data_IF_921783833570
#
_entry.id   IF_921783833570
#
_cell.length_a   1.000
_cell.length_b   1.000
_cell.length_c   1.000
_cell.angle_alpha   90.00
_cell.angle_beta   90.00
_cell.angle_gamma   90.00
#
_symmetry.space_group_name_H-M   'P 1'
#
loop_
_entity.id
_entity.type
_entity.pdbx_description
1 polymer ?
#
# COMPACT_ATOMS: atom_id res chain seq x y z
N UNK A 1 -5.01 -26.79 -16.30
CA UNK A 1 -5.08 -25.12 -17.31
C UNK A 1 -6.09 -24.52 -17.00
N UNK A 2 -6.04 -23.18 -15.74
CA UNK A 2 -6.87 -22.33 -16.15
C UNK A 2 -6.61 -21.09 -16.73
N UNK A 3 -7.18 -20.30 -17.38
CA UNK A 3 -6.30 -19.15 -18.08
C UNK A 3 -7.50 -18.00 -17.48
N UNK A 4 -6.93 -16.93 -16.69
CA UNK A 4 -7.33 -15.38 -16.50
C UNK A 4 -7.30 -14.27 -17.06
N UNK A 5 -7.93 -13.35 -17.17
CA UNK A 5 -7.36 -12.25 -17.53
C UNK A 5 -6.85 -11.33 -16.38
N UNK A 6 -6.44 -10.68 -17.23
CA UNK A 6 -5.54 -9.73 -16.46
C UNK A 6 -5.08 -8.56 -17.03
N UNK A 7 -5.17 -7.39 -16.47
CA UNK A 7 -5.45 -5.82 -17.00
C UNK A 7 -4.33 -5.75 -17.51
N UNK A 8 -2.87 -6.20 -16.64
CA UNK A 8 -1.52 -5.57 -16.70
C UNK A 8 -0.56 -6.78 -17.59
N UNK A 9 -1.00 -8.26 -17.13
CA UNK A 9 -0.23 -9.24 -18.04
C UNK A 9 -1.42 -9.89 -19.28
N UNK A 10 -2.38 -9.43 -19.56
CA UNK A 10 -3.00 -9.94 -20.44
C UNK A 10 -3.89 -11.28 -20.19
N UNK A 11 -3.04 -12.28 -19.95
CA UNK A 11 -4.13 -13.75 -20.08
C UNK A 11 -2.94 -14.53 -19.27
N UNK A 12 -3.43 -14.85 -17.91
CA UNK A 12 -2.23 -15.74 -17.11
C UNK A 12 -2.90 -17.04 -16.90
N UNK A 13 -2.20 -17.72 -17.17
CA UNK A 13 -2.27 -19.29 -16.90
C UNK A 13 -1.43 -20.38 -15.95
N UNK A 14 -2.70 -20.65 -15.07
CA UNK A 14 -2.19 -21.06 -13.63
C UNK A 14 -2.75 -22.49 -13.95
N UNK A 15 -1.53 -23.47 -13.42
CA UNK A 15 -1.14 -24.60 -13.37
C UNK A 15 -0.91 -25.47 -12.21
N UNK A 16 -0.60 -26.60 -12.40
CA UNK A 16 -0.60 -27.52 -11.23
C UNK A 16 -0.58 -27.27 -10.18
N UNK A 17 -0.01 -26.96 -8.46
CA UNK A 17 -0.04 -26.58 -7.24
C UNK A 17 -0.48 -25.64 -7.64
N UNK A 18 -0.16 -24.59 -8.60
CA UNK A 18 -0.48 -23.13 -8.41
C UNK A 18 -1.76 -23.13 -8.13
N UNK A 19 -2.75 -23.93 -9.35
CA UNK A 19 -4.23 -23.68 -9.41
C UNK A 19 -5.10 -24.47 -8.35
N UNK A 20 -4.15 -25.65 -7.65
CA UNK A 20 -4.98 -26.14 -6.76
C UNK A 20 -5.08 -25.20 -5.33
N UNK A 21 -3.86 -24.28 -5.43
CA UNK A 21 -4.03 -23.64 -4.08
C UNK A 21 -4.60 -22.15 -4.88
N UNK A 22 -4.77 -21.84 -5.42
CA UNK A 22 -5.87 -21.06 -5.87
C UNK A 22 -7.13 -20.80 -5.40
N UNK A 23 -7.72 -21.54 -5.29
CA UNK A 23 -9.14 -21.58 -4.80
C UNK A 23 -9.12 -21.81 -3.22
N UNK A 24 -8.07 -21.88 -2.25
CA UNK A 24 -8.51 -22.37 -0.83
C UNK A 24 -8.40 -20.91 -0.29
N UNK A 25 -9.06 -21.06 0.97
CA UNK A 25 -9.46 -19.74 1.28
C UNK A 25 -8.24 -18.75 1.83
N UNK A 26 -7.51 -19.04 2.03
CA UNK A 26 -6.09 -17.94 2.63
C UNK A 26 -5.85 -17.26 1.28
N UNK A 27 -6.25 -17.61 0.21
CA UNK A 27 -5.71 -17.24 -1.24
C UNK A 27 -7.06 -15.99 -1.55
N UNK A 28 -8.16 -16.78 -1.77
CA UNK A 28 -9.21 -16.19 -2.27
C UNK A 28 -9.89 -14.75 -0.91
N UNK A 29 -9.06 -14.67 0.49
CA UNK A 29 -9.38 -13.50 1.26
C UNK A 29 -8.70 -12.33 0.69
N UNK A 30 -7.18 -12.82 -0.05
CA UNK A 30 -6.44 -11.75 -0.68
C UNK A 30 -6.89 -11.17 -1.81
N UNK A 31 -8.51 -11.34 -1.91
CA UNK A 31 -9.37 -10.61 -3.43
C UNK A 31 -9.94 -9.38 -2.12
N UNK A 32 -10.25 -9.13 -0.97
CA UNK A 32 -10.70 -8.47 0.03
C UNK A 32 -9.60 -7.56 0.80
N UNK A 33 -8.55 -7.83 0.17
CA UNK A 33 -7.27 -6.59 0.30
C UNK A 33 -6.43 -6.14 -0.71
N UNK A 34 -6.77 -4.47 -0.02
CA UNK A 34 -6.45 -3.68 -1.29
C UNK A 34 -5.25 -3.44 -1.20
N UNK A 35 -4.31 -3.63 -2.54
CA UNK A 35 -3.12 -3.77 -2.97
C UNK A 35 -2.34 -2.25 -2.14
N UNK A 36 -2.83 -1.51 -2.64
CA UNK A 36 -2.49 0.17 -2.03
C UNK A 36 -2.79 0.76 -0.39
N UNK A 37 -4.09 -0.14 -0.19
CA UNK A 37 -4.68 0.46 1.27
C UNK A 37 -5.72 1.65 0.67
N UNK A 38 -5.33 2.79 1.83
CA UNK A 38 -5.58 4.02 1.45
C UNK A 38 -5.23 4.96 0.75
N UNK A 39 -4.72 4.49 -0.67
CA UNK A 39 -4.26 5.37 -1.55
C UNK A 39 -5.32 5.59 -2.48
N UNK A 40 -6.53 5.04 -2.68
CA UNK A 40 -7.55 4.79 -2.90
C UNK A 40 -8.66 6.30 -2.92
N UNK A 41 -7.84 6.63 -1.85
CA UNK A 41 -8.13 8.29 -1.24
C UNK A 41 -7.67 9.42 -1.72
N UNK A 42 -6.69 9.01 -2.81
CA UNK A 42 -6.22 9.85 -3.75
C UNK A 42 -6.33 9.53 -5.20
N UNK A 43 -6.01 8.47 -6.05
CA UNK A 43 -6.06 7.50 -6.62
C UNK A 43 -7.63 6.67 -6.90
N UNK A 44 -8.29 7.27 -7.55
CA UNK A 44 -9.81 6.66 -7.40
C UNK A 44 -9.80 4.98 -7.96
N UNK A 45 -8.78 5.07 -8.96
CA UNK A 45 -8.80 3.65 -9.49
C UNK A 45 -7.77 3.13 -8.97
N UNK A 46 -6.79 2.88 -7.96
CA UNK A 46 -6.16 2.20 -7.14
C UNK A 46 -6.85 0.82 -6.20
N UNK A 47 -7.80 0.31 -6.91
CA UNK A 47 -8.93 -0.48 -5.91
C UNK A 47 -8.28 -1.84 -6.42
N UNK A 48 -7.05 -2.22 -7.17
CA UNK A 48 -6.59 -3.32 -7.21
C UNK A 48 -6.42 -4.28 -5.91
N UNK A 49 -6.19 -5.72 -5.69
CA UNK A 49 -6.27 -6.39 -4.59
C UNK A 49 -4.83 -6.73 -4.97
N UNK A 50 -4.53 -7.66 -3.57
CA UNK A 50 -3.62 -8.63 -3.27
C UNK A 50 -3.41 -9.89 -4.11
N UNK A 51 -4.95 -10.18 -4.17
CA UNK A 51 -4.88 -11.43 -5.13
C UNK A 51 -4.50 -11.87 -6.80
N UNK A 52 -5.31 -10.58 -7.33
CA UNK A 52 -4.32 -10.01 -8.82
C UNK A 52 -2.89 -10.03 -8.52
N UNK A 53 -2.81 -9.44 -7.84
CA UNK A 53 -1.08 -9.22 -7.58
C UNK A 53 -0.57 -10.38 -7.34
N UNK A 54 -0.74 -10.96 -6.69
CA UNK A 54 -0.35 -12.48 -6.65
C UNK A 54 -0.38 -13.06 -7.77
N UNK A 55 -1.36 -13.42 -8.34
CA UNK A 55 -1.44 -13.93 -9.82
C UNK A 55 -0.25 -13.37 -10.89
N UNK A 56 -0.40 -11.99 -10.81
CA UNK A 56 0.96 -11.57 -11.27
C UNK A 56 2.36 -11.99 -10.90
N UNK A 57 2.78 -12.02 -10.18
CA UNK A 57 3.98 -12.48 -9.43
C UNK A 57 4.20 -13.93 -9.64
N UNK A 58 3.05 -14.78 -9.82
CA UNK A 58 3.37 -15.96 -10.18
C UNK A 58 3.09 -16.18 -12.15
N UNK A 59 2.97 -15.20 -12.47
CA UNK A 59 3.12 -15.35 -13.77
C UNK A 59 4.34 -14.61 -14.39
N UNK A 60 5.06 -13.45 -13.57
CA UNK A 60 6.44 -13.33 -13.62
C UNK A 60 7.20 -14.67 -13.43
N UNK A 61 6.97 -15.45 -12.13
CA UNK A 61 7.74 -16.38 -11.59
C UNK A 61 8.03 -17.18 -12.61
N UNK A 62 6.76 -18.02 -13.45
CA UNK A 62 6.64 -19.09 -14.11
C UNK A 62 8.02 -18.65 -15.70
N UNK A 63 7.55 -17.13 -16.20
CA UNK A 63 8.63 -16.72 -17.04
C UNK A 63 9.97 -16.98 -16.67
N UNK A 64 10.07 -16.47 -15.78
CA UNK A 64 11.74 -16.48 -14.83
C UNK A 64 12.02 -17.85 -14.80
N UNK A 65 11.84 -19.04 -14.45
CA UNK A 65 11.80 -20.43 -14.13
C UNK A 65 12.51 -21.16 -15.47
N UNK A 66 11.52 -20.75 -16.95
CA UNK A 66 11.92 -21.11 -18.06
C UNK A 66 13.42 -19.83 -18.04
N UNK A 67 13.55 -18.98 -18.57
CA UNK A 67 14.75 -18.64 -18.50
C UNK A 67 16.21 -18.88 -17.28
N UNK A 68 15.96 -19.57 -16.51
CA UNK A 68 16.90 -19.58 -15.42
C UNK A 68 17.21 -20.70 -15.16
N UNK A 69 16.14 -21.86 -16.58
CA UNK A 69 16.56 -23.20 -16.57
C UNK A 69 16.29 -24.19 -15.10
N UNK A 70 15.24 -23.70 -14.67
CA UNK A 70 14.39 -24.31 -13.63
C UNK A 70 13.18 -25.21 -13.31
N UNK A 71 13.38 -26.92 -13.48
CA UNK A 71 12.17 -27.12 -13.51
C UNK A 71 11.83 -28.21 -12.28
N UNK A 72 11.08 -28.88 -12.88
CA UNK A 72 10.42 -29.83 -11.70
C UNK A 72 10.15 -29.42 -10.10
N UNK A 73 10.60 -30.07 -9.22
CA UNK A 73 10.01 -29.91 -7.92
C UNK A 73 10.34 -28.43 -7.07
N UNK A 74 11.48 -27.62 -7.69
CA UNK A 74 12.02 -26.09 -7.48
C UNK A 74 11.18 -25.71 -8.12
N UNK A 75 10.79 -26.10 -9.32
CA UNK A 75 9.60 -25.16 -10.09
C UNK A 75 8.59 -24.83 -9.53
N UNK A 76 7.69 -25.90 -9.36
CA UNK A 76 6.72 -25.99 -8.17
C UNK A 76 6.60 -25.15 -6.90
N UNK A 77 7.76 -25.48 -6.29
CA UNK A 77 7.85 -24.44 -4.72
C UNK A 77 7.79 -23.14 -5.25
N UNK A 78 8.55 -22.81 -6.18
CA UNK A 78 8.42 -21.42 -6.69
C UNK A 78 7.30 -20.56 -7.01
N UNK A 79 6.38 -21.96 -8.00
CA UNK A 79 5.22 -21.37 -8.19
C UNK A 79 4.29 -21.47 -6.71
N UNK A 80 4.39 -22.08 -5.95
CA UNK A 80 3.56 -22.18 -4.57
C UNK A 80 3.97 -20.80 -4.06
N UNK A 81 5.42 -20.75 -4.06
CA UNK A 81 5.90 -19.63 -2.99
C UNK A 81 5.37 -18.37 -4.00
N UNK A 82 4.97 -17.80 -5.01
CA UNK A 82 5.04 -16.77 -5.82
C UNK A 82 3.28 -16.45 -5.49
N UNK A 83 2.88 -17.45 -6.20
CA UNK A 83 0.98 -17.17 -5.68
C UNK A 83 0.94 -17.03 -4.47
N UNK A 84 1.74 -17.78 -3.22
CA UNK A 84 1.47 -17.22 -1.64
C UNK A 84 2.12 -16.86 -0.96
N UNK A 85 2.98 -15.41 -1.53
CA UNK A 85 3.97 -14.58 -1.02
C UNK A 85 3.15 -14.03 -0.03
N UNK A 86 2.40 -13.35 -0.37
CA UNK A 86 1.08 -12.36 -0.19
C UNK A 86 0.34 -13.02 1.20
N UNK A 87 0.13 -13.94 1.70
CA UNK A 87 -0.80 -14.81 1.98
C UNK A 87 -1.17 -14.24 3.89
N UNK A 88 0.25 -13.59 3.81
CA UNK A 88 0.15 -13.33 5.40
C UNK A 88 0.03 -12.01 5.91
N UNK A 89 -0.15 -11.30 4.64
CA UNK A 89 -0.82 -9.62 4.64
C UNK A 89 -1.93 -9.97 5.45
N UNK A 90 -2.34 -8.71 6.46
CA UNK A 90 -3.26 -8.33 7.13
C UNK A 90 -4.35 -7.42 6.67
N UNK A 91 -5.26 -6.74 6.88
CA UNK A 91 -6.08 -5.69 6.66
C UNK A 91 -5.47 -4.29 6.40
N UNK A 92 -5.33 -3.53 5.31
CA UNK A 92 -4.75 -2.89 4.78
C UNK A 92 -3.26 -2.87 5.01
N UNK A 93 -2.59 -4.31 4.50
CA UNK A 93 -0.98 -4.62 4.50
C UNK A 93 -0.34 -3.97 5.30
N UNK A 94 1.00 -3.50 4.68
CA UNK A 94 1.88 -2.80 5.49
C UNK A 94 1.71 -1.99 6.24
N UNK A 95 0.12 -1.40 6.60
CA UNK A 95 -0.48 0.05 7.19
C UNK A 95 -0.74 -0.82 8.61
N UNK A 96 -1.16 -1.36 9.08
CA UNK A 96 -1.23 -2.29 10.24
C UNK A 96 -0.17 -3.69 10.82
N UNK A 97 0.65 -3.32 9.83
CA UNK A 97 1.83 -4.65 10.03
C UNK A 97 2.49 -4.09 11.25
N UNK A 98 3.31 -3.11 11.29
CA UNK A 98 4.04 -2.48 12.44
C UNK A 98 3.04 -3.04 14.05
N UNK A 99 1.59 -2.86 13.95
CA UNK A 99 1.32 -2.85 15.26
C UNK A 99 0.81 -4.70 15.23
N UNK A 100 0.52 -5.15 14.29
CA UNK A 100 0.37 -6.93 14.48
C UNK A 100 1.79 -7.16 14.88
N UNK A 101 3.03 -6.94 14.41
CA UNK A 101 4.03 -7.00 14.65
C UNK A 101 4.68 -6.79 16.30
N UNK A 102 4.08 -5.74 16.86
CA UNK A 102 4.43 -5.12 18.34
C UNK A 102 3.82 -5.96 19.09
N UNK A 103 2.16 -6.63 18.62
CA UNK A 103 1.85 -7.98 19.46
C UNK A 103 2.44 -9.36 19.54
N UNK A 104 2.06 -9.37 18.64
CA UNK A 104 2.42 -10.94 17.49
C UNK A 104 3.87 -11.65 17.83
N UNK A 105 4.66 -10.66 17.57
CA UNK A 105 5.80 -10.88 16.95
C UNK A 105 6.54 -11.55 15.57
N UNK A 106 5.27 -11.10 14.58
CA UNK A 106 5.14 -11.54 12.85
C UNK A 106 4.87 -10.84 12.34
N UNK A 107 5.81 -11.12 11.09
CA UNK A 107 5.68 -10.22 9.70
C UNK A 107 4.79 -10.72 9.18
N UNK A 108 3.97 -10.09 7.58
CA UNK A 108 3.65 -10.71 6.87
C UNK A 108 4.16 -11.67 5.92
N UNK A 109 5.60 -11.73 5.94
CA UNK A 109 6.16 -12.75 5.22
C UNK A 109 7.03 -14.41 5.95
N UNK A 110 6.33 -14.13 7.84
CA UNK A 110 6.43 -15.06 8.50
C UNK A 110 5.04 -15.72 8.51
N UNK A 111 5.28 -16.94 6.88
CA UNK A 111 3.55 -17.62 6.64
C UNK A 111 3.55 -19.29 7.39
N UNK A 112 4.96 -19.60 8.00
CA UNK A 112 5.08 -21.01 8.34
C UNK A 112 3.63 -21.67 9.29
N UNK A 113 3.20 -20.89 9.94
CA UNK A 113 2.15 -21.27 10.36
C UNK A 113 0.48 -21.11 9.93
N UNK A 114 0.37 -20.40 9.06
CA UNK A 114 -0.48 -20.13 7.92
C UNK A 114 -0.79 -21.89 6.83
N UNK A 115 0.87 -22.30 6.48
CA UNK A 115 0.76 -23.07 5.28
C UNK A 115 0.72 -24.59 6.01
N UNK A 116 0.91 -24.31 7.22
CA UNK A 116 0.98 -25.72 8.05
C UNK A 116 -0.67 -25.58 8.20
N UNK A 117 -1.57 -25.22 7.79
CA UNK A 117 -2.98 -24.98 8.15
C UNK A 117 -3.38 -26.10 7.45
N UNK A 118 -4.79 -27.04 7.76
CA UNK A 118 -4.66 -28.52 6.85
C UNK A 118 -5.17 -28.00 5.43
N UNK A 119 -6.07 -26.63 5.43
CA UNK A 119 -6.25 -26.44 3.42
C UNK A 119 -5.58 -26.07 2.89
N UNK A 120 -4.23 -25.63 3.51
CA UNK A 120 -2.86 -25.12 2.56
C UNK A 120 -2.03 -26.23 2.73
N UNK A 121 -1.61 -27.31 3.61
CA UNK A 121 -1.18 -28.41 4.03
C UNK A 121 -1.50 -29.32 3.39
N UNK A 122 -2.71 -29.89 2.87
CA UNK A 122 -3.20 -30.66 2.25
C UNK A 122 -3.18 -30.19 1.09
N UNK A 123 -3.24 -29.15 0.42
CA UNK A 123 -2.77 -29.00 -1.35
C UNK A 123 -1.55 -29.46 -1.12
N UNK A 124 -0.38 -28.21 -0.58
CA UNK A 124 0.87 -29.21 -0.77
C UNK A 124 0.93 -30.47 -0.60
N UNK A 125 0.80 -31.04 0.02
CA UNK A 125 1.38 -32.35 0.05
C UNK A 125 0.77 -33.03 -0.86
N UNK A 126 -0.28 -33.13 -1.20
CA UNK A 126 -0.86 -33.59 -2.93
C UNK A 126 0.15 -33.72 -4.23
N UNK A 127 1.11 -32.99 -3.94
CA UNK A 127 1.59 -31.75 -4.74
C UNK A 127 3.23 -32.62 -4.38
N UNK A 128 3.50 -33.39 -3.36
CA UNK A 128 4.83 -33.90 -2.48
C UNK A 128 5.28 -32.18 -2.39
N UNK A 129 5.09 -31.33 -1.83
CA UNK A 129 5.78 -30.17 -1.49
C UNK A 129 5.55 -29.52 -0.29
N UNK A 130 6.84 -29.48 0.41
CA UNK A 130 6.75 -29.45 1.92
C UNK A 130 6.70 -27.50 2.57
N UNK A 131 5.10 -27.90 2.89
CA UNK A 131 5.20 -26.21 3.40
C UNK A 131 6.03 -25.34 3.72
N UNK A 132 6.88 -25.78 4.67
CA UNK A 132 8.32 -24.93 5.11
C UNK A 132 8.92 -24.59 4.76
N UNK A 133 9.68 -25.47 3.52
CA UNK A 133 10.43 -24.98 2.15
C UNK A 133 9.70 -23.88 1.23
N UNK A 134 8.34 -23.73 1.10
CA UNK A 134 7.39 -22.88 0.15
C UNK A 134 7.94 -21.74 1.54
N UNK A 135 7.69 -21.16 2.73
CA UNK A 135 7.65 -20.48 3.79
C UNK A 135 8.96 -20.18 3.62
N UNK A 136 10.06 -20.64 3.58
CA UNK A 136 11.66 -20.16 3.57
C UNK A 136 11.62 -19.68 2.24
N UNK A 137 11.30 -20.02 0.91
CA UNK A 137 11.36 -19.07 0.00
C UNK A 137 10.49 -17.79 0.05
N UNK A 138 9.45 -17.68 0.33
CA UNK A 138 9.01 -16.36 0.64
C UNK A 138 9.73 -15.86 1.65
N UNK A 139 10.14 -16.12 2.84
CA UNK A 139 10.86 -15.46 3.73
C UNK A 139 12.06 -14.85 2.54
N UNK A 140 12.75 -15.18 1.23
CA UNK A 140 13.48 -15.23 0.73
C UNK A 140 15.11 -16.14 0.66
N UNK A 141 14.62 -16.85 1.85
CA UNK A 141 16.05 -18.14 2.01
C UNK A 141 16.67 -18.70 0.89
N UNK A 142 17.68 -19.10 0.84
CA UNK A 142 18.25 -19.44 0.23
C UNK A 142 18.65 -18.98 -1.03
N UNK A 143 19.00 -19.92 -2.25
CA UNK A 143 19.58 -19.53 -3.72
C UNK A 143 18.11 -19.10 -4.33
N UNK A 144 17.09 -19.50 -4.27
CA UNK A 144 15.56 -19.35 -5.19
C UNK A 144 14.63 -18.62 -4.10
N UNK A 145 14.92 -18.28 -2.88
CA UNK A 145 14.01 -17.29 -2.30
C UNK A 145 14.31 -16.06 -3.05
N UNK A 146 15.30 -15.57 -3.45
CA UNK A 146 16.11 -14.02 -4.16
C UNK A 146 15.31 -13.85 -5.05
N UNK A 147 14.51 -14.70 -5.82
CA UNK A 147 13.40 -14.62 -7.06
C UNK A 147 12.25 -14.11 -6.50
N UNK A 148 11.44 -14.70 -5.75
CA UNK A 148 10.05 -14.16 -4.67
C UNK A 148 10.57 -13.02 -4.28
N UNK A 149 11.54 -12.55 -2.98
CA UNK A 149 12.02 -11.83 -2.31
C UNK A 149 13.69 -11.11 -2.42
N UNK A 150 13.75 -10.39 -3.24
CA UNK A 150 15.23 -9.24 -2.75
C UNK A 150 15.01 -8.48 -4.24
N UNK A 151 16.23 -8.27 -4.40
CA UNK A 151 16.10 -6.92 -4.71
C UNK A 151 16.11 -6.48 -6.17
N UNK A 152 16.27 -8.20 -6.26
CA UNK A 152 15.72 -8.13 -8.13
C UNK A 152 14.84 -9.32 -8.18
N UNK A 153 13.21 -9.25 -7.42
CA UNK A 153 12.23 -10.25 -7.45
C UNK A 153 11.65 -9.89 -8.28
N UNK A 154 10.48 -10.75 -8.40
CA UNK A 154 9.24 -10.71 -9.05
C UNK A 154 8.08 -10.12 -8.58
N UNK A 155 8.32 -9.79 -7.74
CA UNK A 155 7.61 -9.42 -6.91
C UNK A 155 7.08 -7.90 -6.90
N UNK A 156 8.46 -7.19 -6.88
CA UNK A 156 8.71 -5.73 -7.46
C UNK A 156 8.24 -5.72 -8.92
N UNK A 157 8.47 -6.51 -9.75
CA UNK A 157 8.23 -6.44 -11.19
C UNK A 157 6.87 -6.60 -11.73
N UNK A 158 6.21 -7.31 -10.44
CA UNK A 158 4.81 -7.20 -10.79
C UNK A 158 3.98 -5.75 -9.97
N UNK A 159 4.23 -5.47 -9.05
CA UNK A 159 3.27 -4.20 -8.19
C UNK A 159 3.90 -3.12 -8.95
N UNK A 160 4.54 -2.86 -8.95
CA UNK A 160 5.27 -1.56 -9.92
C UNK A 160 4.34 -0.78 -11.08
N UNK A 161 4.43 -1.94 -12.09
CA UNK A 161 3.49 -2.05 -13.31
C UNK A 161 2.20 -1.93 -12.75
N UNK A 162 1.60 -2.56 -12.54
CA UNK A 162 0.28 -3.17 -11.95
C UNK A 162 0.11 -1.44 -10.86
N UNK A 163 0.58 -1.11 -9.78
CA UNK A 163 0.23 -0.04 -8.96
C UNK A 163 0.49 1.21 -10.39
N UNK A 164 1.19 1.77 -11.01
CA UNK A 164 1.44 2.53 -12.39
C UNK A 164 0.02 2.54 -12.94
N UNK A 165 0.22 1.33 -13.27
CA UNK A 165 -1.41 1.07 -14.54
C UNK A 165 -3.14 1.87 -13.58
N UNK A 166 -2.71 0.84 -12.25
CA UNK A 166 -4.11 1.25 -12.09
C UNK A 166 -4.10 2.53 -11.37
N UNK A 167 -3.19 3.15 -10.92
CA UNK A 167 -3.18 4.75 -10.02
C UNK A 167 -3.25 6.05 -11.31
N UNK A 168 -2.91 5.23 -12.41
CA UNK A 168 -2.91 6.58 -13.68
C UNK A 168 -1.18 6.95 -13.60
N UNK A 169 -0.05 6.55 -12.87
CA UNK A 169 0.83 7.60 -12.79
C UNK A 169 1.41 7.05 -13.71
N UNK A 170 2.25 7.14 -14.43
CA UNK A 170 3.33 6.59 -15.55
C UNK A 170 4.49 6.09 -15.31
N UNK A 171 4.78 6.81 -13.63
CA UNK A 171 6.26 6.80 -13.60
C UNK A 171 6.71 5.09 -13.17
N UNK A 172 5.51 4.04 -12.98
CA UNK A 172 6.32 3.12 -12.64
C UNK A 172 6.46 1.76 -13.99
N UNK A 173 6.59 2.44 -14.87
CA UNK A 173 6.86 1.83 -16.08
C UNK A 173 7.87 0.98 -16.46
N UNK A 174 7.94 -0.24 -16.55
CA UNK A 174 9.64 -0.79 -16.33
C UNK A 174 9.45 -2.19 -17.67
N UNK A 175 10.22 -2.15 -18.27
CA UNK A 175 10.55 -3.35 -19.39
C UNK A 175 10.88 -4.75 -18.32
N UNK A 176 10.03 -5.08 -17.43
CA UNK A 176 9.89 -6.22 -16.70
C UNK A 176 10.19 -7.56 -17.57
N UNK A 177 9.57 -7.89 -19.05
CA UNK A 177 10.17 -8.83 -19.62
C UNK A 177 11.56 -8.97 -19.59
N UNK A 178 12.36 -7.75 -20.42
CA UNK A 178 14.00 -7.76 -20.27
C UNK A 178 14.50 -7.67 -18.82
N UNK A 179 13.78 -7.68 -17.84
CA UNK A 179 14.50 -7.85 -16.49
C UNK A 179 14.21 -9.86 -16.09
N UNK A 180 13.43 -10.78 -16.27
CA UNK A 180 13.24 -11.78 -16.33
C UNK A 180 14.12 -12.41 -17.60
N UNK A 181 14.22 -11.74 -18.79
CA UNK A 181 15.36 -12.55 -19.56
C UNK A 181 16.34 -12.47 -19.42
N UNK A 182 16.88 -11.76 -18.37
CA UNK A 182 18.75 -11.11 -18.60
C UNK A 182 18.93 -11.64 -16.84
N UNK A 183 18.05 -12.37 -16.04
CA UNK A 183 17.89 -12.99 -14.96
C UNK A 183 18.94 -14.35 -14.84
N UNK A 184 20.03 -14.17 -13.84
CA UNK A 184 21.17 -15.27 -13.89
C UNK A 184 21.07 -15.58 -12.21
N UNK A 185 22.04 -16.66 -12.17
CA UNK A 185 22.42 -17.01 -10.75
C UNK A 185 23.82 -17.40 -11.13
N UNK A 186 24.81 -16.43 -10.75
CA UNK A 186 25.93 -16.20 -10.90
C UNK A 186 27.02 -16.81 -9.25
N UNK A 187 27.75 -17.51 -8.56
CA UNK A 187 28.08 -18.09 -7.59
C UNK A 187 27.13 -18.04 -6.22
N UNK A 188 25.62 -18.23 -7.01
CA UNK A 188 24.50 -18.65 -5.90
C UNK A 188 24.04 -17.59 -5.93
N UNK A 189 24.40 -16.32 -6.44
CA UNK A 189 23.36 -14.83 -6.21
C UNK A 189 22.41 -14.92 -7.80
N UNK A 190 21.17 -14.21 -7.39
CA UNK A 190 20.53 -13.79 -8.47
C UNK A 190 21.00 -12.48 -8.73
N UNK A 191 21.43 -12.16 -10.11
CA UNK A 191 22.29 -11.18 -10.99
C UNK A 191 21.37 -10.68 -12.08
N UNK A 192 21.36 -9.42 -12.42
CA UNK A 192 21.59 -9.44 -14.22
C UNK A 192 22.57 -9.34 -15.07
N UNK A 193 22.41 -9.96 -16.06
CA UNK A 193 23.51 -10.47 -17.07
C UNK A 193 24.19 -9.19 -17.18
N UNK A 194 25.62 -9.14 -18.12
CA UNK A 194 26.25 -8.29 -18.50
C UNK A 194 25.60 -7.70 -19.31
N UNK A 195 25.99 -6.22 -19.04
CA UNK A 195 25.00 -4.96 -20.66
C UNK A 195 23.88 -4.85 -20.33
N UNK A 196 23.19 -5.50 -18.72
CA UNK A 196 21.82 -4.87 -18.56
C UNK A 196 21.57 -3.76 -17.27
N UNK A 197 23.18 -2.80 -17.23
CA UNK A 197 22.98 -1.90 -15.55
C UNK A 197 21.76 -1.02 -16.27
N UNK A 198 21.18 -0.26 -17.35
CA UNK A 198 20.33 0.65 -18.00
C UNK A 198 18.47 -0.23 -17.60
N UNK A 199 18.94 -1.57 -17.25
CA UNK A 199 17.13 -2.32 -16.76
C UNK A 199 17.22 -1.99 -15.17
N UNK A 200 18.16 -2.46 -14.64
CA UNK A 200 18.35 -2.00 -13.25
C UNK A 200 18.12 -0.66 -12.63
N UNK A 201 18.53 0.53 -13.82
CA UNK A 201 18.81 1.27 -13.33
C UNK A 201 17.14 1.68 -13.50
N UNK A 202 16.45 1.28 -14.23
CA UNK A 202 14.59 1.33 -15.03
C UNK A 202 13.98 1.23 -13.39
N UNK A 203 14.27 -0.03 -12.87
CA UNK A 203 14.07 0.01 -11.74
C UNK A 203 13.66 0.90 -10.24
N UNK A 204 14.60 0.99 -10.07
CA UNK A 204 15.27 2.38 -9.36
C UNK A 204 14.65 3.42 -9.51
N UNK A 205 14.50 3.85 -10.50
CA UNK A 205 13.74 5.09 -10.79
C UNK A 205 12.52 5.16 -10.95
N UNK A 206 11.93 4.13 -11.69
CA UNK A 206 10.57 3.79 -11.63
C UNK A 206 9.91 3.97 -10.20
N UNK A 207 10.51 3.03 -9.33
CA UNK A 207 10.32 3.22 -7.68
C UNK A 207 10.62 4.93 -6.78
N UNK A 208 11.84 5.29 -7.45
CA UNK A 208 12.12 6.86 -6.47
C UNK A 208 11.33 7.36 -7.22
N UNK A 209 10.51 7.08 -8.21
CA UNK A 209 9.84 8.58 -8.39
C UNK A 209 7.96 7.92 -7.84
N UNK A 210 7.48 6.69 -7.69
CA UNK A 210 6.87 5.64 -7.60
C UNK A 210 6.18 6.00 -5.87
N UNK A 211 7.32 6.26 -5.05
CA UNK A 211 7.17 6.39 -3.58
C UNK A 211 6.71 7.92 -3.17
N UNK A 212 7.27 9.10 -3.94
CA UNK A 212 6.94 10.44 -3.75
C UNK A 212 5.42 10.61 -4.45
N UNK A 213 5.34 9.99 -5.57
CA UNK A 213 4.17 10.32 -6.11
C UNK A 213 2.49 9.67 -5.99
N UNK A 214 2.77 8.43 -5.54
CA UNK A 214 1.68 7.38 -5.13
C UNK A 214 2.39 7.10 -3.32
N UNK A 215 3.13 6.27 -3.06
CA UNK A 215 3.19 5.11 -1.53
C UNK A 215 3.04 6.43 -0.39
N UNK A 216 4.00 7.79 -0.80
CA UNK A 216 3.99 8.76 0.40
C UNK A 216 3.19 10.09 -0.05
N UNK A 217 2.28 9.79 -0.88
CA UNK A 217 1.48 11.04 -1.19
C UNK A 217 1.22 11.82 0.33
N UNK A 218 0.98 12.86 0.09
CA UNK A 218 0.87 13.42 1.64
C UNK A 218 -0.80 12.85 1.81
N UNK A 219 -1.76 12.79 1.00
CA UNK A 219 -3.00 12.70 1.95
C UNK A 219 -3.42 11.30 2.14
N UNK A 220 -2.23 10.03 1.20
CA UNK A 220 -2.65 8.83 1.76
C UNK A 220 -2.05 8.43 2.72
N UNK A 221 -0.33 9.19 3.09
CA UNK A 221 0.04 9.33 4.08
C UNK A 221 -0.87 10.21 5.58
N UNK A 222 -1.49 10.76 5.38
CA UNK A 222 -3.04 11.03 6.26
C UNK A 222 -3.53 9.74 6.51
N UNK A 223 -4.35 9.60 5.61
CA UNK A 223 -5.19 8.23 5.65
C UNK A 223 -4.71 7.37 6.37
N UNK A 224 -3.62 6.81 5.74
CA UNK A 224 -2.72 5.84 6.49
C UNK A 224 -2.99 5.76 8.11
N UNK A 225 -2.11 7.11 8.62
CA UNK A 225 -1.84 7.48 9.96
C UNK A 225 -3.14 7.08 10.41
N UNK A 226 -4.28 7.97 10.23
CA UNK A 226 -5.94 7.62 10.88
C UNK A 226 -5.89 6.83 11.07
N UNK A 227 -6.04 5.41 10.16
CA UNK A 227 -6.46 4.21 9.85
C UNK A 227 -5.33 3.31 11.12
N UNK A 228 -4.30 3.39 11.12
CA UNK A 228 -3.06 3.01 12.14
C UNK A 228 -3.84 3.27 13.78
N UNK A 229 -3.69 4.54 14.12
CA UNK A 229 -4.62 5.36 15.15
C UNK A 229 -5.82 4.71 15.41
N UNK A 230 -6.81 4.26 14.72
CA UNK A 230 -7.82 3.60 14.74
C UNK A 230 -7.29 2.30 14.85
N UNK A 231 -6.81 1.50 14.46
CA UNK A 231 -6.39 0.43 14.75
C UNK A 231 -6.11 -0.36 15.84
N UNK A 232 -4.70 0.79 16.23
CA UNK A 232 -4.56 0.92 17.45
C UNK A 232 -5.20 1.01 18.59
N UNK A 233 -6.61 1.92 18.58
CA UNK A 233 -7.44 2.36 19.34
C UNK A 233 -8.58 0.93 19.51
N UNK A 234 -8.58 0.09 18.37
CA UNK A 234 -9.51 -0.79 18.26
C UNK A 234 -8.36 -2.15 19.09
N UNK A 235 -7.07 -2.36 19.19
CA UNK A 235 -7.04 -3.52 20.11
C UNK A 235 -6.76 -2.66 21.49
N UNK A 236 -6.54 -1.33 21.59
CA UNK A 236 -6.76 -0.84 23.44
C UNK A 236 -7.93 -1.26 23.71
N UNK A 237 -9.35 -0.89 23.08
CA UNK A 237 -10.58 -1.49 23.82
C UNK A 237 -10.67 -2.26 23.63
N UNK A 238 -10.00 -3.41 23.67
CA UNK A 238 -10.24 -5.26 23.22
C UNK A 238 -11.63 -5.61 22.86
N UNK A 239 -11.96 -4.65 21.90
CA UNK A 239 -12.75 -4.98 20.93
C UNK A 239 -12.66 -6.34 19.93
N UNK A 240 -11.07 -6.34 19.67
CA UNK A 240 -10.29 -7.79 18.82
C UNK A 240 -8.78 -7.71 19.43
N UNK A 241 -8.55 -8.53 19.13
CA UNK A 241 -7.15 -8.99 19.69
C UNK A 241 -6.21 -9.12 18.07
N UNK A 242 -4.74 -8.95 18.18
CA UNK A 242 -3.67 -8.77 17.42
C UNK A 242 -3.74 -9.66 16.77
N UNK A 243 -3.95 -11.14 16.47
CA UNK A 243 -4.02 -12.56 16.25
C UNK A 243 -5.47 -12.29 15.52
N UNK A 244 -6.30 -12.29 15.65
CA UNK A 244 -7.50 -12.05 14.79
C UNK A 244 -7.22 -10.73 14.30
N UNK A 245 -6.72 -9.92 14.50
CA UNK A 245 -6.40 -8.40 13.33
C UNK A 245 -5.47 -9.26 11.99
N UNK A 246 -4.65 -9.32 12.20
CA UNK A 246 -3.71 -10.57 11.74
C UNK A 246 -4.59 -10.93 10.79
N UNK A 247 -5.53 -12.18 10.72
CA UNK A 247 -6.11 -12.88 9.99
C UNK A 247 -7.61 -12.06 9.39
N UNK A 248 -8.14 -11.18 9.73
CA UNK A 248 -8.70 -10.11 8.99
C UNK A 248 -8.91 -9.20 7.47
N UNK A 249 -9.48 -9.08 6.37
CA UNK A 249 -9.37 -8.68 5.54
C UNK A 249 -9.74 -7.02 5.54
N UNK A 250 -9.88 -6.18 4.73
CA UNK A 250 -10.29 -5.28 4.87
C UNK A 250 -11.48 -4.63 5.37
N UNK A 251 -12.60 -5.35 4.84
CA UNK A 251 -13.78 -5.42 5.33
C UNK A 251 -14.04 -5.30 6.57
N UNK A 252 -13.42 -6.42 7.14
CA UNK A 252 -13.35 -7.28 8.64
C UNK A 252 -12.80 -5.94 9.83
N UNK A 253 -11.56 -5.21 8.90
CA UNK A 253 -11.00 -4.56 9.76
C UNK A 253 -12.09 -3.08 9.69
N UNK A 254 -12.68 -3.03 8.98
CA UNK A 254 -13.23 -1.18 8.91
C UNK A 254 -15.20 -1.70 9.42
N UNK A 255 -15.77 -2.90 9.26
CA UNK A 255 -16.90 -3.58 10.35
C UNK A 255 -16.40 -3.20 11.69
N UNK A 256 -15.23 -3.87 12.26
CA UNK A 256 -14.95 -3.85 13.81
C UNK A 256 -14.23 -2.04 14.00
N UNK A 257 -14.16 -1.43 13.42
CA UNK A 257 -13.93 0.00 14.04
C UNK A 257 -15.47 1.25 13.02
N UNK A 258 -16.23 0.44 12.65
CA UNK A 258 -17.85 1.00 12.72
C UNK A 258 -18.19 0.64 13.91
N UNK A 259 -18.21 -0.80 14.34
CA UNK A 259 -18.90 -0.96 15.28
C UNK A 259 -18.38 -0.91 16.85
N UNK A 260 -17.27 -0.08 17.21
CA UNK A 260 -16.63 -0.31 18.57
C UNK A 260 -17.04 1.83 18.54
N UNK A 261 -17.45 1.86 19.94
CA UNK A 261 -17.58 3.37 20.59
C UNK A 261 -16.06 4.49 19.75
N UNK A 262 -14.86 3.91 20.41
CA UNK A 262 -13.74 4.67 20.44
C UNK A 262 -13.41 4.65 19.08
N UNK A 263 -13.20 4.03 17.85
CA UNK A 263 -13.03 4.34 16.94
C UNK A 263 -14.14 4.68 15.58
N UNK A 264 -15.37 4.40 16.30
CA UNK A 264 -16.36 4.92 15.21
C UNK A 264 -16.42 6.49 14.34
N UNK A 265 -15.43 7.49 15.01
CA UNK A 265 -15.31 8.52 14.11
C UNK A 265 -14.15 8.84 13.29
N UNK A 266 -13.46 7.41 13.78
CA UNK A 266 -12.16 7.33 12.94
C UNK A 266 -12.64 6.64 11.42
N UNK A 267 -13.51 5.93 11.07
CA UNK A 267 -14.18 5.01 10.74
C UNK A 267 -14.84 5.89 10.32
N UNK A 268 -15.70 6.49 10.29
CA UNK A 268 -17.09 7.87 9.71
C UNK A 268 -16.08 8.95 9.06
N UNK A 269 -14.88 9.40 8.95
CA UNK A 269 -13.96 10.53 8.70
C UNK A 269 -13.07 9.90 7.60
N UNK A 270 -12.76 8.21 7.57
CA UNK A 270 -12.53 7.55 6.75
C UNK A 270 -13.50 7.35 5.46
N UNK A 271 -14.59 7.28 5.47
CA UNK A 271 -15.35 7.15 5.33
C UNK A 271 -16.40 7.92 4.21
N UNK A 272 -15.96 9.15 5.09
CA UNK A 272 -16.32 10.65 4.38
C UNK A 272 -15.70 11.45 3.81
N UNK A 273 -14.30 10.67 3.81
CA UNK A 273 -12.93 11.30 3.39
C UNK A 273 -12.58 12.60 4.08
N UNK A 274 -13.06 12.31 5.34
CA UNK A 274 -13.20 13.87 6.03
C UNK A 274 -11.62 14.00 6.77
N UNK A 275 -10.81 13.72 6.43
CA UNK A 275 -9.45 13.78 6.50
C UNK A 275 -9.15 14.70 7.32
N UNK A 276 -7.81 14.34 8.20
CA UNK A 276 -7.19 15.02 9.20
C UNK A 276 -6.44 16.35 8.50
N UNK A 277 -5.97 17.32 8.95
CA UNK A 277 -4.84 18.43 8.03
C UNK A 277 -3.84 18.21 8.91
N UNK A 278 -2.86 18.83 7.97
CA UNK A 278 -1.16 18.78 8.81
C UNK A 278 -1.23 20.43 9.18
N UNK A 279 -0.84 19.73 10.96
CA UNK A 279 -0.35 20.95 11.65
C UNK A 279 1.39 20.70 11.75
N UNK A 280 2.23 20.06 10.59
CA UNK A 280 3.23 20.38 10.54
C UNK A 280 3.86 19.21 9.91
N UNK A 281 4.73 19.90 8.97
CA UNK A 281 5.26 19.25 7.90
C UNK A 281 6.72 20.02 7.38
N UNK A 282 7.74 18.89 7.79
CA UNK A 282 9.03 19.45 8.42
C UNK A 282 9.89 18.53 7.26
N UNK A 283 11.10 19.27 6.69
CA UNK A 283 12.18 18.27 6.20
C UNK A 283 13.42 17.28 7.43
N UNK A 284 13.73 16.66 6.76
CA UNK A 284 14.54 15.78 8.09
C UNK A 284 15.61 16.31 8.49
N UNK A 285 15.77 17.61 7.89
CA UNK A 285 16.88 19.02 8.75
C UNK A 285 16.44 19.57 9.70
N UNK A 286 15.05 19.74 9.67
CA UNK A 286 14.12 20.59 10.58
C UNK A 286 13.70 19.70 11.78
N UNK A 287 14.33 18.49 11.63
CA UNK A 287 13.50 17.58 13.06
C UNK A 287 14.85 17.74 13.93
N UNK A 288 14.78 17.18 15.12
CA UNK A 288 15.33 16.29 15.98
C UNK A 288 16.27 14.83 15.57
N UNK A 289 17.52 15.01 15.60
CA UNK A 289 18.31 13.72 15.05
C UNK A 289 17.69 12.63 15.47
N UNK A 290 17.20 12.28 16.54
CA UNK A 290 16.64 11.44 17.36
C UNK A 290 15.58 10.59 17.02
N UNK A 291 14.99 12.07 16.76
CA UNK A 291 13.04 11.86 16.31
C UNK A 291 12.81 10.61 15.39
N UNK A 292 13.56 10.38 14.19
CA UNK A 292 13.37 9.19 13.31
C UNK A 292 13.91 7.91 14.20
N UNK A 293 14.78 7.98 14.86
CA UNK A 293 14.61 6.35 15.28
C UNK A 293 14.70 6.37 16.63
N UNK A 294 13.74 7.21 17.10
CA UNK A 294 12.67 6.80 18.53
C UNK A 294 11.50 5.88 18.98
N UNK A 295 11.46 4.36 19.10
CA UNK A 295 10.23 3.59 19.40
C UNK A 295 9.12 4.15 19.58
N UNK A 296 8.24 3.27 19.47
CA UNK A 296 6.52 3.47 19.95
C UNK A 296 6.50 4.16 20.63
N UNK A 297 6.69 3.59 21.63
CA UNK A 297 6.67 4.40 23.86
C UNK A 297 6.88 5.71 23.51
N UNK A 298 8.55 6.08 22.90
CA UNK A 298 8.56 7.79 22.89
C UNK A 298 8.23 8.49 22.18
N UNK A 299 7.68 8.20 21.15
CA UNK A 299 6.76 8.58 20.21
C UNK A 299 5.61 9.06 20.70
N UNK A 300 4.26 8.04 21.32
CA UNK A 300 3.60 8.31 22.31
C UNK A 300 3.53 9.43 23.20
N UNK A 301 4.83 9.24 24.19
CA UNK A 301 5.00 10.08 25.02
C UNK A 301 4.79 11.51 24.32
N UNK A 302 5.56 11.74 23.42
CA UNK A 302 5.46 13.40 22.66
C UNK A 302 4.38 13.57 21.93
N UNK A 303 3.60 12.54 21.78
CA UNK A 303 2.31 12.54 21.07
C UNK A 303 1.16 13.19 22.21
N UNK A 304 1.40 12.76 23.21
CA UNK A 304 0.45 13.24 24.95
C UNK A 304 1.24 14.52 25.15
N UNK A 305 2.45 14.86 25.15
CA UNK A 305 2.77 15.67 25.85
C UNK A 305 2.62 17.36 24.18
N UNK A 306 2.38 17.41 23.36
CA UNK A 306 2.18 18.15 22.39
C UNK A 306 0.38 17.93 22.91
N UNK A 307 -0.78 17.18 22.48
CA UNK A 307 -2.00 17.26 22.88
C UNK A 307 -2.29 17.45 24.47
N UNK A 308 -1.46 17.65 25.46
CA UNK A 308 -1.74 18.51 26.66
C UNK A 308 -1.15 20.14 26.36
N UNK A 309 -0.31 20.07 25.91
CA UNK A 309 0.56 21.81 25.65
C UNK A 309 -0.68 22.43 24.66
N UNK A 310 -1.05 22.10 23.86
CA UNK A 310 -1.96 22.41 23.12
C UNK A 310 -4.00 22.01 23.26
N UNK A 311 -3.64 21.27 24.16
CA UNK A 311 -5.24 21.65 25.54
C UNK A 311 -6.47 20.62 24.62
N UNK A 312 -5.92 19.55 23.93
CA UNK A 312 -6.82 18.57 22.97
C UNK A 312 -6.70 17.71 23.74
N UNK A 313 -7.82 16.78 23.48
CA UNK A 313 -7.21 15.10 23.33
C UNK A 313 -6.37 14.92 22.33
N UNK A 314 -5.60 13.59 23.01
CA UNK A 314 -4.70 13.16 22.51
C UNK A 314 -5.06 12.40 20.96
N UNK A 315 -5.95 11.39 21.57
CA UNK A 315 -6.57 11.20 19.87
C UNK A 315 -6.94 11.93 18.75
N UNK A 316 -6.71 13.34 18.92
CA UNK A 316 -6.98 14.80 18.07
C UNK A 316 -5.33 14.91 17.55
N UNK A 317 -4.64 13.90 17.88
CA UNK A 317 -3.20 13.90 17.58
C UNK A 317 -2.63 13.02 16.59
N UNK A 318 -2.20 13.25 15.78
CA UNK A 318 -1.31 11.94 15.01
C UNK A 318 -0.04 12.20 14.59
N UNK A 319 1.27 11.84 15.18
CA UNK A 319 2.22 11.91 14.48
C UNK A 319 2.92 10.90 13.38
N UNK A 320 3.50 11.04 12.25
CA UNK A 320 3.28 10.54 11.10
C UNK A 320 5.28 10.99 10.96
N UNK A 321 6.16 9.84 11.70
CA UNK A 321 7.59 9.85 11.55
C UNK A 321 7.87 8.43 10.80
N UNK A 322 8.19 8.79 9.46
CA UNK A 322 8.89 7.65 8.60
C UNK A 322 10.16 7.53 8.90
N UNK A 323 10.40 5.96 8.78
CA UNK A 323 12.10 5.60 8.95
C UNK A 323 12.62 6.43 8.34
N UNK A 324 14.59 6.32 8.47
CA UNK A 324 15.39 7.12 7.81
C UNK A 324 15.08 7.05 6.87
N UNK A 325 15.46 7.62 5.58
CA UNK A 325 16.04 7.59 4.10
C UNK A 325 16.65 6.14 3.93
N UNK A 326 16.19 5.37 3.42
CA UNK A 326 16.93 3.83 3.02
C UNK A 326 16.55 3.90 1.72
N UNK A 327 17.54 3.17 0.58
CA UNK A 327 17.61 2.55 -0.61
C UNK A 327 18.04 1.01 -0.79
N UNK A 328 17.30 0.03 0.19
CA UNK A 328 17.93 -1.59 -0.42
C UNK A 328 17.98 -1.79 -1.53
N UNK A 329 17.16 -1.59 -2.66
CA UNK A 329 17.79 -2.00 -3.67
C UNK A 329 19.29 -1.18 -4.63
N UNK A 330 19.83 -0.04 -4.09
CA UNK A 330 20.94 0.07 -4.10
C UNK A 330 21.96 -0.51 -4.01
N UNK A 331 21.75 -1.98 -3.61
CA UNK A 331 22.83 -2.81 -2.89
C UNK A 331 22.12 -4.26 -4.38
N UNK A 332 21.59 -4.20 -5.36
CA UNK A 332 20.96 -4.51 -6.42
C UNK A 332 22.58 -5.09 -6.79
N UNK A 333 22.67 -6.24 -7.54
CA UNK A 333 24.03 -6.84 -7.65
C UNK A 333 23.59 -7.41 -9.48
N UNK A 334 24.67 -6.41 -10.08
CA UNK A 334 24.69 -6.84 -11.82
C UNK A 334 26.22 -6.77 -12.31
N UNK A 335 26.31 -7.81 -13.38
CA UNK A 335 27.69 -8.16 -13.84
C UNK A 335 28.34 -6.77 -14.72
N UNK A 336 29.64 -6.57 -13.98
CA UNK A 336 30.09 -5.23 -15.08
C UNK A 336 31.92 -5.82 -15.03
N UNK A 337 32.11 -5.89 -16.20
CA UNK A 337 33.64 -6.60 -16.84
C UNK A 337 33.79 -8.00 -16.14
N UNK A 338 32.61 -9.12 -16.05
CA UNK A 338 32.97 -10.47 -15.21
C UNK A 338 32.51 -10.21 -14.08
N UNK A 339 32.23 -9.33 -13.33
CA UNK A 339 32.55 -9.15 -11.94
C UNK A 339 31.26 -8.86 -11.60
N UNK A 340 30.69 -9.31 -10.50
CA UNK A 340 29.82 -8.91 -9.42
C UNK A 340 30.17 -7.73 -8.87
N UNK A 341 29.11 -6.62 -9.15
CA UNK A 341 29.05 -5.37 -8.72
C UNK A 341 27.80 -4.85 -8.12
N UNK A 342 27.88 -4.10 -6.79
CA UNK A 342 26.35 -3.57 -6.50
C UNK A 342 26.33 -2.34 -7.33
N UNK A 343 24.78 -1.95 -7.80
CA UNK A 343 24.52 -0.90 -8.64
C UNK A 343 24.96 0.29 -8.26
N UNK A 344 24.89 0.52 -6.83
CA UNK A 344 25.22 1.95 -6.29
C UNK A 344 26.70 2.43 -6.59
N UNK A 345 27.25 1.49 -6.64
CA UNK A 345 29.45 1.80 -6.99
C UNK A 345 29.15 1.85 -8.65
N UNK A 346 28.61 1.36 -9.46
CA UNK A 346 28.32 1.42 -10.87
C UNK A 346 27.37 2.36 -11.50
N UNK A 347 26.56 3.23 -10.25
CA UNK A 347 25.89 4.26 -11.29
C UNK A 347 25.97 5.57 -9.99
N UNK A 348 26.00 6.83 -10.99
CA UNK A 348 26.19 8.03 -10.47
C UNK A 348 24.32 8.65 -9.94
N UNK A 349 23.62 7.97 -11.35
CA UNK A 349 22.35 7.80 -10.91
C UNK A 349 21.47 7.72 -9.59
N UNK A 350 21.98 6.35 -9.36
CA UNK A 350 21.68 5.84 -8.06
C UNK A 350 22.12 6.90 -7.20
N UNK A 351 23.06 7.27 -7.15
CA UNK A 351 23.15 7.85 -6.00
C UNK A 351 22.68 9.33 -5.79
N UNK A 352 22.68 9.87 -7.03
CA UNK A 352 21.55 10.98 -6.73
C UNK A 352 20.10 10.75 -6.57
N UNK A 353 19.56 9.43 -6.50
CA UNK A 353 18.46 9.08 -6.45
C UNK A 353 18.15 8.86 -4.95
N UNK A 354 19.44 8.69 -4.04
CA UNK A 354 19.67 8.45 -2.38
C UNK A 354 19.68 9.64 -1.84
N UNK A 355 20.04 11.13 -2.71
CA UNK A 355 19.89 12.48 -2.06
C UNK A 355 18.61 12.87 -1.86
N UNK A 356 17.79 12.75 -3.73
CA UNK A 356 16.78 13.21 -3.86
C UNK A 356 15.42 12.44 -3.18
N UNK A 357 15.71 11.09 -2.23
CA UNK A 357 15.32 10.37 -1.28
C UNK A 357 14.92 11.19 0.17
N UNK A 358 16.49 11.95 0.63
CA UNK A 358 16.54 12.37 1.72
C UNK A 358 15.93 13.71 1.53
N UNK A 359 15.86 14.60 0.62
CA UNK A 359 15.17 16.08 0.40
C UNK A 359 14.10 15.76 0.49
N UNK A 360 13.09 14.44 0.13
CA UNK A 360 11.16 14.33 0.15
C UNK A 360 11.40 13.37 1.45
N UNK A 361 11.88 13.44 2.40
CA UNK A 361 11.56 13.15 3.48
C UNK A 361 10.71 14.02 4.55
N UNK A 362 10.01 13.96 4.99
CA UNK A 362 8.95 14.07 5.96
C UNK A 362 8.45 14.14 6.95
N UNK A 363 8.70 14.71 7.74
CA UNK A 363 7.66 14.39 9.28
C UNK A 363 6.51 14.93 9.49
N UNK A 364 5.71 14.72 9.53
CA UNK A 364 3.80 15.21 9.80
C UNK A 364 3.46 15.16 11.18
N UNK A 365 3.02 16.17 11.41
CA UNK A 365 1.66 16.12 12.60
C UNK A 365 0.23 16.42 11.96
N UNK A 366 -0.28 15.28 12.08
CA UNK A 366 -1.88 15.72 11.91
C UNK A 366 -2.91 15.76 13.03
N UNK A 367 -4.16 16.64 12.81
CA UNK A 367 -5.01 16.72 13.33
C UNK A 367 -6.26 17.32 12.86
N UNK A 368 -7.85 17.67 13.30
CA UNK A 368 -8.62 18.22 13.29
C UNK A 368 -8.46 19.83 12.40
N UNK A 369 -9.40 20.29 11.71
CA UNK A 369 -9.03 21.33 11.16
C UNK A 369 -8.95 22.81 11.81
N UNK A 370 -9.85 22.54 13.49
CA UNK A 370 -10.00 23.37 13.97
C UNK A 370 -8.44 23.55 14.93
N UNK A 371 -7.48 22.86 15.19
CA UNK A 371 -7.02 22.55 15.82
C UNK A 371 -4.97 22.37 15.52
N UNK A 372 -5.46 22.83 13.76
CA UNK A 372 -3.79 23.15 13.24
C UNK A 372 -3.36 23.92 14.06
N UNK A 373 -3.46 25.26 14.18
CA UNK A 373 -2.17 26.34 15.28
C UNK A 373 -2.19 25.73 16.13
N UNK A 374 -2.89 25.35 17.01
CA UNK A 374 -2.28 24.90 18.67
C UNK A 374 -2.02 23.65 18.65
N UNK A 375 -1.74 22.83 17.75
CA UNK A 375 -1.44 21.77 17.43
C UNK A 375 0.67 22.26 17.36
N UNK A 376 0.12 22.83 16.12
CA UNK A 376 1.55 23.28 15.31
C UNK A 376 2.17 24.20 16.63
N UNK A 377 1.86 25.09 17.24
CA UNK A 377 2.80 25.61 18.29
C UNK A 377 3.35 24.70 19.22
N UNK A 378 2.27 24.22 19.87
CA UNK A 378 2.48 23.19 20.67
C UNK A 378 3.36 22.05 20.52
N UNK A 379 3.88 21.62 19.00
CA UNK A 379 4.37 20.67 18.34
C UNK A 379 5.80 21.12 18.57
N UNK A 380 6.34 22.37 18.01
CA UNK A 380 7.26 23.62 17.50
C UNK A 380 7.67 23.41 19.22
N UNK A 381 7.14 23.49 20.43
CA UNK A 381 7.63 23.96 21.73
C UNK A 381 8.21 22.82 22.30
N UNK A 382 7.56 21.52 21.90
CA UNK A 382 7.44 20.44 22.33
C UNK A 382 8.93 19.83 21.80
N UNK A 383 9.52 19.97 20.57
CA UNK A 383 10.17 19.48 20.02
C UNK A 383 11.20 20.64 19.76
N UNK A 384 10.99 21.76 19.70
CA UNK A 384 12.25 22.63 19.52
C UNK A 384 12.28 23.03 18.00
N UNK A 385 10.99 22.97 17.13
CA UNK A 385 11.21 23.06 16.12
C UNK A 385 11.77 24.63 15.88
N UNK A 386 12.37 25.09 14.51
CA UNK A 386 12.42 26.31 13.86
C UNK A 386 10.92 27.10 13.21
N UNK A 387 10.26 27.95 14.05
CA UNK A 387 9.25 28.57 13.85
C UNK A 387 8.82 29.18 12.18
N UNK A 388 9.73 29.27 11.50
CA UNK A 388 9.62 29.18 9.81
C UNK A 388 9.54 28.06 8.87
N UNK A 389 9.36 26.36 9.60
CA UNK A 389 8.85 25.18 9.51
C UNK A 389 7.77 24.75 9.21
N UNK A 390 6.65 25.46 9.58
CA UNK A 390 5.24 24.76 10.01
C UNK A 390 4.27 24.61 8.72
N UNK A 391 5.41 25.36 7.78
CA UNK A 391 4.94 24.89 6.31
C UNK A 391 6.14 24.86 5.49
N UNK A 392 6.83 24.39 5.33
CA UNK A 392 8.04 24.34 4.45
C UNK A 392 7.25 23.80 2.95
N UNK A 393 6.52 24.52 2.25
CA UNK A 393 5.84 24.63 1.09
C UNK A 393 7.29 25.33 0.46
N UNK A 394 8.63 25.12 0.91
CA UNK A 394 9.63 25.02 0.29
C UNK A 394 9.36 24.13 -1.33
N UNK A 395 8.38 24.66 -2.12
CA UNK A 395 8.70 24.18 -3.44
C UNK A 395 10.29 23.88 -3.92
N UNK A 396 11.15 23.26 -4.01
CA UNK A 396 12.46 22.51 -3.83
C UNK A 396 13.42 23.95 -4.57
N UNK A 397 13.78 24.32 -4.19
CA UNK A 397 14.99 25.30 -4.36
C UNK A 397 15.47 25.31 -5.44
N UNK A 398 15.02 24.88 -7.06
CA UNK A 398 16.22 24.46 -7.99
C UNK A 398 17.64 24.58 -7.40
N UNK A 399 18.01 23.61 -7.08
CA UNK A 399 19.18 23.45 -7.02
C UNK A 399 20.07 24.66 -7.65
N UNK A 400 20.84 25.82 -7.12
CA UNK A 400 21.05 27.03 -8.07
C UNK A 400 22.55 26.56 -8.28
N UNK A 401 22.88 26.92 -9.70
CA UNK A 401 24.34 26.61 -10.30
C UNK A 401 25.59 26.51 -9.21
N UNK A 402 25.30 27.37 -8.16
CA UNK A 402 26.26 27.91 -7.16
C UNK A 402 26.16 27.11 -5.88
N UNK A 403 24.88 26.19 -5.34
CA UNK A 403 24.89 25.16 -4.57
C UNK A 403 25.57 23.95 -5.01
N UNK A 404 25.60 23.45 -6.29
CA UNK A 404 26.81 22.89 -6.85
C UNK A 404 28.27 23.17 -6.81
N UNK A 405 28.44 24.82 -6.83
CA UNK A 405 29.76 25.30 -6.91
C UNK A 405 30.07 26.47 -5.64
N UNK A 406 29.45 25.74 -4.49
CA UNK A 406 29.84 26.24 -3.22
C UNK A 406 29.54 27.87 -3.22
N UNK A 407 28.61 28.66 -3.28
CA UNK A 407 28.39 30.01 -2.80
C UNK A 407 27.20 30.82 -2.52
N UNK A 408 27.82 31.26 -0.98
CA UNK A 408 26.42 31.96 -0.19
C UNK A 408 25.93 33.59 -0.83
N UNK A 409 24.61 33.76 -0.46
CA UNK A 409 24.08 34.98 -0.20
C UNK A 409 22.39 34.90 0.01
N UNK A 410 22.25 35.72 0.17
CA UNK A 410 20.87 35.91 0.82
C UNK A 410 19.72 36.79 -0.05
N UNK A 411 18.25 36.70 0.28
CA UNK A 411 17.38 37.58 0.27
C UNK A 411 16.34 37.63 -1.17
N UNK A 412 15.37 37.28 -0.91
CA UNK A 412 13.99 37.45 -1.47
C UNK A 412 12.39 37.20 -1.17
N UNK A 413 12.05 38.01 -1.04
CA UNK A 413 10.50 38.04 -0.52
C UNK A 413 9.85 38.10 -1.82
N UNK A 414 8.39 36.95 -1.78
CA UNK A 414 7.25 36.88 -2.55
C UNK A 414 6.55 36.56 -2.32
N UNK A 415 4.82 37.08 -2.72
CA UNK A 415 3.81 36.82 -2.05
C UNK A 415 3.08 35.46 -2.30
N UNK A 416 1.99 35.34 -1.08
CA UNK A 416 1.10 34.08 -1.44
C UNK A 416 0.08 34.14 -2.70
N UNK A 417 0.07 33.24 -2.99
CA UNK A 417 -1.33 32.43 -3.98
C UNK A 417 -1.58 31.05 -3.88
N UNK A 418 -2.64 30.59 -2.92
CA UNK A 418 -3.07 29.40 -2.81
C UNK A 418 -3.47 28.85 -3.90
N UNK A 419 -3.11 27.25 -4.29
CA UNK A 419 -3.79 26.77 -5.54
C UNK A 419 -5.58 26.17 -5.34
N UNK A 420 -6.22 26.35 -6.70
CA UNK A 420 -7.35 26.41 -6.24
C UNK A 420 -8.57 24.47 -6.35
N UNK A 421 -8.09 24.33 -5.16
CA UNK A 421 -8.87 22.81 -4.68
C UNK A 421 -9.43 23.26 -3.21
N UNK A 422 -10.07 24.31 -3.02
CA UNK A 422 -10.72 24.26 -1.64
C UNK A 422 -12.20 24.56 -1.89
N UNK A 423 -13.15 22.91 -1.44
CA UNK A 423 -14.45 23.36 -0.92
C UNK A 423 -15.32 23.72 -2.44
N UNK A 424 -16.38 23.03 -3.02
CA UNK A 424 -17.80 23.29 -3.19
C UNK A 424 -18.87 22.38 -1.77
N UNK A 425 -18.59 22.74 -0.98
CA UNK A 425 -19.71 23.08 -0.45
C UNK A 425 -21.40 23.11 -0.98
N UNK A 426 -22.23 22.11 -0.54
CA UNK A 426 -23.72 22.27 -0.99
C UNK A 426 -24.26 22.98 0.60
N UNK A 427 -24.86 23.76 -0.45
CA UNK A 427 -25.79 25.34 0.21
C UNK A 427 -27.23 24.68 0.72
N UNK A 428 -27.39 24.23 2.11
CA UNK A 428 -28.56 23.86 2.21
C UNK A 428 -29.56 25.44 2.41
N UNK A 429 -30.53 25.12 1.56
CA UNK A 429 -31.58 26.34 1.34
C UNK A 429 -32.96 25.36 0.87
N UNK A 430 -34.15 25.96 1.74
CA UNK A 430 -35.40 25.16 1.58
C UNK A 430 -35.93 25.04 0.01
N UNK A 431 -36.73 23.54 0.01
CA UNK A 431 -37.22 23.19 -1.21
C UNK A 431 -38.62 23.99 -1.31
N UNK A 432 -39.15 25.10 -2.23
CA UNK A 432 -41.00 25.57 -2.60
C UNK A 432 -40.63 24.55 -3.89
N UNK A 433 -41.70 23.70 -3.81
CA UNK A 433 -42.81 23.05 -4.49
C UNK A 433 -43.54 24.08 -5.89
N UNK A 434 -42.62 24.01 -6.89
CA UNK A 434 -43.50 24.38 -8.14
C UNK A 434 -43.47 23.40 -8.92
N UNK A 435 -44.87 22.59 -9.36
CA UNK A 435 -45.63 23.00 -9.83
C UNK A 435 -45.47 23.18 -11.41
N UNK A 436 -45.09 22.73 -12.57
CA UNK A 436 -46.18 22.19 -13.49
C UNK A 436 -45.64 21.05 -14.05
N UNK A 437 -46.87 20.96 -14.87
CA UNK A 437 -47.07 19.57 -15.66
C UNK A 437 -47.99 20.19 -16.89
N UNK A 438 -46.91 20.02 -17.86
CA UNK A 438 -47.38 20.26 -19.47
C UNK A 438 -47.62 18.53 -19.78
N UNK A 439 -49.12 18.88 -19.83
CA UNK A 439 -49.93 17.39 -20.23
C UNK A 439 -50.05 17.32 -22.10
N UNK A 440 -49.78 16.09 -22.73
CA UNK A 440 -49.90 16.20 -24.02
C UNK A 440 -51.12 16.15 -24.68
N UNK A 441 -51.46 16.45 -26.17
CA UNK A 441 -51.92 15.68 -26.77
C UNK A 441 -53.06 14.43 -26.82
N UNK A 442 -54.55 14.90 -27.47
CA UNK A 442 -55.36 14.04 -27.66
C UNK A 442 -55.21 13.50 -28.88
N UNK A 443 -55.22 12.04 -29.27
CA UNK A 443 -55.82 11.48 -30.20
C UNK A 443 -55.21 9.69 -30.34
N UNK A 444 -56.46 9.28 -29.53
CA UNK A 444 -57.26 8.34 -30.16
C UNK A 444 -57.24 7.04 -30.54
N UNK A 445 -58.03 5.88 -30.89
CA UNK A 445 -58.38 4.68 -31.62
C UNK A 445 -57.62 3.28 -30.65
N UNK A 446 -59.26 2.99 -30.15
CA UNK A 446 -59.58 1.50 -30.01
C UNK A 446 -58.88 0.42 -29.97
N UNK A 447 -59.04 -0.46 -28.92
CA UNK A 447 -58.79 -2.01 -29.23
C UNK A 447 -58.95 -2.46 -27.94
N UNK A 448 -60.02 -3.61 -28.11
CA UNK A 448 -59.75 -4.55 -26.70
C UNK A 448 -59.36 -5.74 -27.28
N UNK A 449 -58.93 -6.14 -25.70
CA UNK A 449 -59.55 -7.99 -25.70
C UNK A 449 -58.78 -8.44 -23.87
N UNK A 450 -59.90 -9.08 -23.58
CA UNK A 450 -60.33 -9.34 -22.06
C UNK A 450 -58.86 -9.69 -21.46
N UNK A 451 -59.07 -10.03 -20.09
CA UNK A 451 -58.18 -10.16 -18.93
C UNK A 451 -58.84 -11.55 -18.17
N UNK A 452 -58.40 -13.07 -18.10
CA UNK A 452 -59.16 -13.67 -17.67
C UNK A 452 -58.20 -14.69 -16.34
N UNK A 453 -58.60 -14.36 -15.02
CA UNK A 453 -58.57 -15.04 -13.79
C UNK A 453 -57.24 -15.68 -13.32
N UNK A 454 -56.54 -15.67 -12.00
CA UNK A 454 -57.53 -15.53 -10.74
C UNK A 454 -56.68 -15.42 -9.67
N UNK A 455 -56.75 -15.03 -8.61
CA UNK A 455 -56.08 -15.29 -7.60
C UNK A 455 -56.13 -15.89 -6.92
N UNK A 456 -55.73 -16.43 -5.68
CA UNK A 456 -55.92 -17.22 -4.02
C UNK A 456 -54.47 -18.31 -4.08
N UNK A 457 -54.47 -18.76 -2.90
CA UNK A 457 -54.47 -18.06 -1.70
C UNK A 457 -53.53 -18.98 -0.65
N UNK A 458 -53.05 -18.13 0.59
CA UNK A 458 -52.00 -19.19 1.75
C UNK A 458 -52.96 -20.60 2.31
N UNK A 459 -52.45 -21.33 2.55
CA UNK A 459 -52.71 -21.20 4.42
C UNK A 459 -51.43 -22.70 4.65
N UNK A 460 -51.64 -22.68 6.39
CA UNK A 460 -50.39 -23.54 7.27
C UNK A 460 -51.59 -24.63 7.58
N UNK A 461 -51.00 -25.82 8.02
CA UNK A 461 -50.97 -26.37 9.15
C UNK A 461 -50.28 -27.85 9.21
N UNK A 462 -49.21 -27.97 10.64
CA UNK A 462 -49.20 -29.36 10.98
C UNK A 462 -49.72 -30.74 10.59
N UNK A 463 -48.70 -31.68 10.61
CA UNK A 463 -48.04 -32.90 11.08
C UNK A 463 -49.41 -33.47 11.45
N UNK A 464 -49.45 -35.42 11.22
CA UNK A 464 -48.83 -35.99 12.23
C UNK A 464 -49.55 -37.72 11.11
N UNK A 465 -48.54 -38.19 10.93
CA UNK A 465 -48.58 -40.26 11.54
C UNK A 465 -47.03 -40.62 11.20
#
# INVERSE_FOLDING_TARGET
MITIKDSVHDHIEVEGVAAALLDTPPVQRLRRIGQLGTVNLVYPSANHTRFEHSLGVYHIANQALSKLGIDGQNADRIRAAALLHDVGHGPYSHNTEDLIYRQTGKYHDEVHDILEREAMATVLDDHDIDPSAVADLIAGKGRLGQLISGELDVDRMDYLVRDAHHTGVPYGTIDHERFVRELRFIDGELVLAAGNIQTAESLLLARALMNPAVYNHPVARIGKAMLRQAAEQLLRSAATDAETLRRMDDHDLIAALRSCEQTVEYARRLDDRDLYKRAVWVEFEDVPEELPKMNHERIQELTRSVADTADIDEDDVIFDVPAGPSMPESTSRVVVNDEIRRLANSSTLVRALMTAQRDRWRFGVYTPQESIDSVGHATERVLGLDLDARVSDRVGRPATLDEFTGGDKRDARVHRHDPPWTRVRPDRGPYRRRGRDDSGGRGNERGGFDRSHSSCVRQRTHASR
#
